data_IF_075023877091
#
_entry.id   IF_075023877091
#
_cell.length_a   1.000
_cell.length_b   1.000
_cell.length_c   1.000
_cell.angle_alpha   90.00
_cell.angle_beta   90.00
_cell.angle_gamma   90.00
#
_symmetry.space_group_name_H-M   'P 1'
#
loop_
_entity.id
_entity.type
_entity.pdbx_description
1 polymer ?
#
# COMPACT_ATOMS: atom_id res chain seq x y z
N UNK A 1 21.04 -9.07 19.74
CA UNK A 1 18.99 -8.58 19.82
C UNK A 1 18.55 -8.38 18.55
N UNK A 2 18.00 -9.22 17.40
CA UNK A 2 17.49 -8.57 16.24
C UNK A 2 16.30 -8.47 16.27
N UNK A 3 15.56 -7.22 16.51
CA UNK A 3 14.58 -6.56 16.40
C UNK A 3 13.94 -6.45 14.67
N UNK A 4 13.47 -8.27 14.48
CA UNK A 4 12.86 -7.65 13.06
C UNK A 4 11.70 -7.16 13.42
N UNK A 5 11.71 -5.66 12.38
CA UNK A 5 10.37 -4.51 12.75
C UNK A 5 9.26 -5.34 12.43
N UNK A 6 8.33 -5.13 13.23
CA UNK A 6 7.19 -5.70 12.63
C UNK A 6 6.82 -5.16 11.56
N UNK A 7 6.62 -4.76 10.86
CA UNK A 7 5.52 -4.24 9.54
C UNK A 7 4.30 -4.68 9.67
N UNK A 8 4.34 -5.91 9.65
CA UNK A 8 3.06 -6.70 9.83
C UNK A 8 1.87 -6.42 11.27
N UNK A 9 2.79 -5.82 12.29
CA UNK A 9 2.11 -5.47 13.34
C UNK A 9 1.67 -3.55 12.89
N UNK A 10 2.03 -2.98 11.89
CA UNK A 10 1.88 -1.60 11.84
C UNK A 10 0.15 -1.58 11.16
N UNK A 11 0.38 -2.29 9.85
CA UNK A 11 -0.84 -2.17 9.35
C UNK A 11 -2.11 -3.04 9.42
N UNK A 12 -1.98 -4.06 10.75
CA UNK A 12 -2.83 -4.57 11.18
C UNK A 12 -3.40 -3.46 12.26
N UNK A 13 -2.37 -2.65 12.77
CA UNK A 13 -2.99 -1.75 14.09
C UNK A 13 -3.57 -0.33 12.93
N UNK A 14 -3.05 -0.15 11.64
CA UNK A 14 -3.89 1.28 10.96
C UNK A 14 -5.50 1.25 11.20
N UNK A 15 -5.34 2.38 11.53
CA UNK A 15 -6.46 3.09 11.77
C UNK A 15 -7.80 3.28 10.79
N UNK A 16 -8.62 2.86 10.73
CA UNK A 16 -9.87 2.90 9.54
C UNK A 16 -10.01 4.75 9.29
N UNK A 17 -9.26 5.23 8.01
CA UNK A 17 -10.08 6.66 7.79
C UNK A 17 -11.03 7.24 7.60
N UNK A 18 -11.46 8.20 7.70
CA UNK A 18 -12.62 8.59 7.04
C UNK A 18 -12.98 9.83 6.67
N UNK A 19 -14.18 9.85 5.67
CA UNK A 19 -14.07 11.00 4.31
C UNK A 19 -13.61 12.45 5.06
N UNK A 20 -13.06 12.95 3.71
CA UNK A 20 -12.06 14.23 3.47
C UNK A 20 -10.63 14.14 4.91
N UNK A 21 -10.33 13.01 5.12
CA UNK A 21 -8.79 12.31 5.36
C UNK A 21 -7.93 12.52 4.44
N UNK A 22 -6.70 12.76 4.32
CA UNK A 22 -5.47 13.08 3.22
C UNK A 22 -4.36 12.11 3.66
N UNK A 23 -3.32 10.98 2.89
CA UNK A 23 -2.32 10.31 3.48
C UNK A 23 -1.60 10.90 3.74
N UNK A 24 -1.01 10.69 4.77
CA UNK A 24 0.55 11.58 5.12
C UNK A 24 1.60 10.65 4.45
N UNK A 25 2.59 11.57 3.88
CA UNK A 25 3.99 10.35 3.63
C UNK A 25 4.07 9.34 4.44
N UNK A 26 4.19 9.49 5.73
CA UNK A 26 4.89 8.30 6.79
C UNK A 26 3.80 7.47 6.57
N UNK A 27 2.35 7.33 6.76
CA UNK A 27 1.37 6.41 6.43
C UNK A 27 1.65 5.33 4.92
N UNK A 28 1.92 6.81 4.09
CA UNK A 28 2.25 5.88 2.49
C UNK A 28 3.71 5.23 2.35
N UNK A 29 4.64 5.75 3.33
CA UNK A 29 5.89 4.88 3.27
C UNK A 29 5.53 3.45 4.00
N UNK A 30 4.76 3.29 5.09
CA UNK A 30 4.22 2.26 5.82
C UNK A 30 3.81 1.28 4.72
N UNK A 31 3.24 1.67 4.14
CA UNK A 31 2.56 0.66 3.46
C UNK A 31 3.27 0.11 1.73
N UNK A 32 3.86 0.96 1.22
CA UNK A 32 4.99 0.80 0.33
C UNK A 32 6.02 -0.03 0.35
N UNK A 33 6.50 0.26 1.62
CA UNK A 33 7.86 -0.82 2.46
C UNK A 33 7.08 -2.35 2.78
N UNK A 34 5.88 -2.64 3.35
CA UNK A 34 5.16 -3.54 3.28
C UNK A 34 4.96 -4.43 2.07
N UNK A 35 4.28 -3.74 1.03
CA UNK A 35 3.54 -4.01 -0.31
C UNK A 35 5.40 -4.93 -0.96
N UNK A 36 6.57 -3.77 -0.48
CA UNK A 36 7.76 -4.15 -1.17
C UNK A 36 8.09 -5.57 -0.07
N UNK A 37 8.59 -5.62 1.23
CA UNK A 37 8.79 -6.63 2.12
C UNK A 37 7.94 -7.95 1.88
N UNK A 38 6.63 -7.77 1.80
CA UNK A 38 6.11 -9.07 0.78
C UNK A 38 6.09 -9.52 -0.23
N UNK A 39 6.38 -8.67 -1.27
CA UNK A 39 6.91 -9.11 -2.86
C UNK A 39 7.62 -10.31 -2.35
N UNK A 40 9.12 -9.28 -1.73
CA UNK A 40 10.33 -10.16 -1.48
C UNK A 40 10.17 -11.08 -0.98
N UNK A 41 9.70 -11.31 0.24
CA UNK A 41 9.24 -12.64 1.09
C UNK A 41 8.53 -13.48 -0.05
N UNK A 42 7.40 -13.49 -0.59
CA UNK A 42 7.05 -14.50 -1.96
C UNK A 42 8.14 -14.27 -2.96
N UNK A 43 9.38 -13.96 -2.99
CA UNK A 43 10.74 -14.41 -3.96
C UNK A 43 9.90 -13.47 -5.35
N UNK A 44 8.60 -12.08 -5.41
CA UNK A 44 8.73 -11.45 -6.61
C UNK A 44 9.99 -10.34 -6.27
N UNK A 45 10.97 -10.19 -7.60
CA UNK A 45 11.62 -9.08 -7.76
C UNK A 45 11.11 -7.92 -7.88
N UNK A 46 10.98 -6.63 -6.78
CA UNK A 46 10.58 -5.62 -6.73
C UNK A 46 11.77 -4.55 -7.04
N UNK A 47 11.20 -2.99 -7.79
CA UNK A 47 12.47 -2.06 -7.17
C UNK A 47 12.39 -1.56 -5.84
N UNK A 48 13.46 -0.53 -5.13
CA UNK A 48 13.43 -0.46 -3.81
C UNK A 48 11.76 0.46 -3.42
N UNK A 49 11.64 0.51 -2.79
CA UNK A 49 10.20 1.49 -2.26
C UNK A 49 10.78 2.88 -2.31
N UNK A 50 9.99 3.77 -2.92
CA UNK A 50 10.09 4.83 -2.93
C UNK A 50 9.97 5.66 -1.08
N UNK A 51 10.92 6.33 -0.86
CA UNK A 51 10.66 7.27 0.37
C UNK A 51 9.78 8.73 0.00
N UNK A 52 8.52 8.69 0.63
CA UNK A 52 8.41 10.04 0.47
C UNK A 52 8.63 10.68 1.87
N UNK A 53 8.58 12.26 2.09
CA UNK A 53 9.08 13.27 2.90
C UNK A 53 7.91 13.41 3.99
N UNK A 54 7.57 13.72 5.33
CA UNK A 54 6.45 14.56 5.84
C UNK A 54 6.25 15.62 5.18
N UNK A 55 5.50 16.21 5.03
CA UNK A 55 5.16 17.51 4.07
C UNK A 55 4.81 17.53 2.89
N UNK A 56 5.44 16.49 2.17
CA UNK A 56 5.39 15.72 0.47
C UNK A 56 4.36 15.70 0.04
N UNK A 57 3.60 16.29 -0.83
CA UNK A 57 1.86 15.71 -1.49
C UNK A 57 2.29 15.08 -2.46
N UNK A 58 1.44 14.04 -1.72
CA UNK A 58 1.59 12.64 -2.24
C UNK A 58 0.57 12.97 -3.96
N UNK A 59 1.02 12.17 -5.32
CA UNK A 59 0.82 12.36 -6.77
C UNK A 59 -0.09 11.60 -6.56
N UNK A 60 -0.98 11.34 -7.31
CA UNK A 60 -1.98 10.35 -8.10
C UNK A 60 -0.85 9.52 -8.83
N UNK A 61 0.11 9.78 -9.25
CA UNK A 61 1.07 8.87 -9.88
C UNK A 61 1.98 7.91 -8.65
N UNK A 62 2.30 8.33 -7.32
CA UNK A 62 3.05 7.91 -6.47
C UNK A 62 1.73 6.72 -6.08
N UNK A 63 0.23 7.29 -5.70
CA UNK A 63 -0.38 5.87 -5.82
C UNK A 63 -0.87 5.07 -6.63
N UNK A 64 -1.06 5.30 -7.75
CA UNK A 64 -0.88 4.34 -8.68
C UNK A 64 0.23 3.32 -9.00
N UNK A 65 1.14 4.08 -8.64
CA UNK A 65 2.68 3.18 -8.43
C UNK A 65 2.75 1.93 -7.33
N UNK A 66 1.46 2.17 -5.91
CA UNK A 66 1.36 1.40 -5.24
C UNK A 66 0.42 0.32 -5.73
N UNK A 67 -0.47 0.85 -6.46
CA UNK A 67 -1.69 -0.11 -6.83
C UNK A 67 -1.32 -1.22 -7.75
N UNK A 68 -0.28 -0.84 -8.58
CA UNK A 68 0.32 -1.74 -9.46
C UNK A 68 0.79 -2.58 -9.07
N UNK A 69 2.10 -2.28 -7.64
CA UNK A 69 2.91 -3.59 -7.11
C UNK A 69 1.98 -4.11 -6.58
N UNK A 70 0.73 -3.74 -5.82
CA UNK A 70 0.11 -4.84 -5.20
C UNK A 70 -0.89 -6.12 -6.32
N UNK A 71 -0.88 -5.42 -7.31
CA UNK A 71 -1.36 -6.07 -8.64
C UNK A 71 -0.37 -6.94 -8.66
N UNK A 72 0.47 -6.40 -8.82
CA UNK A 72 1.79 -7.45 -9.34
C UNK A 72 1.97 -8.89 -8.19
N UNK A 73 1.67 -8.52 -7.19
CA UNK A 73 1.72 -9.44 -5.86
C UNK A 73 1.09 -10.30 -6.32
N UNK A 74 -0.27 -10.01 -6.35
CA UNK A 74 -1.46 -10.72 -6.54
C UNK A 74 -1.41 -11.98 -7.84
N UNK A 75 -1.29 -11.27 -9.11
CA UNK A 75 -0.73 -12.17 -9.68
C UNK A 75 0.07 -13.07 -9.78
N UNK A 76 1.56 -12.77 -9.34
CA UNK A 76 2.57 -13.28 -8.82
C UNK A 76 2.08 -14.78 -7.95
N UNK A 77 1.52 -14.38 -6.75
CA UNK A 77 0.59 -15.49 -6.00
C UNK A 77 -0.36 -16.29 -6.38
N UNK A 78 -0.92 -15.90 -7.73
CA UNK A 78 -1.93 -16.66 -8.26
C UNK A 78 -3.45 -16.67 -7.55
N UNK A 79 -3.25 -15.04 -6.95
CA UNK A 79 -4.64 -14.84 -5.81
C UNK A 79 -5.84 -14.34 -6.72
N UNK A 80 -6.64 -14.00 -6.52
CA UNK A 80 -7.53 -13.15 -7.41
C UNK A 80 -7.86 -11.67 -6.98
N UNK A 81 -7.80 -11.08 -7.67
CA UNK A 81 -6.98 -9.15 -7.80
C UNK A 81 -7.93 -8.26 -6.58
N UNK A 82 -7.91 -8.18 -6.17
CA UNK A 82 -8.94 -7.04 -5.10
C UNK A 82 -9.78 -6.37 -5.73
N UNK A 83 -10.85 -6.53 -5.33
CA UNK A 83 -12.29 -5.30 -5.99
C UNK A 83 -12.26 -4.32 -5.66
N UNK A 84 -11.84 -3.39 -5.92
CA UNK A 84 -11.41 -1.60 -5.87
C UNK A 84 -12.75 -0.99 -6.35
N UNK A 85 -13.11 -0.02 -5.75
CA UNK A 85 -14.52 0.34 -5.97
C UNK A 85 -14.13 1.84 -6.56
N UNK A 86 -12.81 1.42 -6.54
CA UNK A 86 -12.27 2.97 -7.57
C UNK A 86 -11.31 2.57 -8.99
N UNK A 87 -10.85 3.30 -9.43
CA UNK A 87 -10.00 3.05 -10.84
C UNK A 87 -8.88 3.32 -10.64
N UNK A 88 -8.21 3.41 -11.45
CA UNK A 88 -6.38 4.39 -11.68
C UNK A 88 -6.95 6.12 -11.27
N UNK A 89 -6.17 6.67 -10.20
CA UNK A 89 -5.71 8.21 -9.76
C UNK A 89 -5.40 8.90 -11.38
N UNK A 90 -6.14 9.62 -11.26
CA UNK A 90 -6.03 10.36 -12.27
C UNK A 90 -4.68 11.93 -11.92
N UNK A 91 -4.63 12.65 -12.15
CA UNK A 91 -3.37 13.88 -11.72
C UNK A 91 -4.36 14.56 -11.35
N UNK A 92 -3.57 15.06 -9.98
CA UNK A 92 -4.84 15.68 -9.30
C UNK A 92 -6.03 15.83 -8.51
N UNK A 93 -6.51 14.27 -8.77
CA UNK A 93 -7.24 13.55 -7.98
C UNK A 93 -6.83 13.17 -6.65
N UNK A 94 -7.89 13.51 -6.08
CA UNK A 94 -7.76 13.37 -4.01
C UNK A 94 -7.80 11.65 -4.13
N UNK A 95 -7.29 11.72 -2.85
CA UNK A 95 -7.40 9.83 -2.68
C UNK A 95 -7.91 9.84 -1.44
N UNK A 96 -9.50 9.40 -1.66
CA UNK A 96 -10.41 9.16 -0.56
C UNK A 96 -9.95 7.92 1.02
N UNK A 97 -10.21 8.29 2.05
CA UNK A 97 -9.99 7.65 2.83
C UNK A 97 -10.62 6.02 2.43
N UNK A 98 -11.79 6.22 1.79
CA UNK A 98 -12.96 4.60 1.64
C UNK A 98 -11.75 4.02 0.55
N UNK A 99 -10.94 4.55 -0.51
CA UNK A 99 -10.34 3.99 -1.81
C UNK A 99 -8.65 3.47 -0.80
N UNK A 100 -8.47 3.88 0.32
CA UNK A 100 -7.50 3.59 1.45
C UNK A 100 -7.81 2.76 2.49
N UNK A 101 -8.63 1.97 2.76
CA UNK A 101 -9.31 0.71 3.46
C UNK A 101 -9.15 -0.24 2.52
N UNK A 102 -9.44 -0.37 1.91
CA UNK A 102 -9.72 -1.10 0.55
C UNK A 102 -8.31 -1.51 -0.22
N UNK A 103 -7.41 -0.42 -0.23
CA UNK A 103 -5.91 -0.85 -0.16
C UNK A 103 -4.83 -1.54 1.17
N UNK A 104 -5.71 -1.23 2.04
CA UNK A 104 -4.75 -1.59 3.24
C UNK A 104 -5.27 -2.89 3.51
N UNK A 105 -6.86 -3.36 3.03
CA UNK A 105 -7.48 -4.83 3.32
C UNK A 105 -7.01 -5.78 1.94
N UNK A 106 -6.55 -5.39 0.98
CA UNK A 106 -5.78 -5.52 -0.33
C UNK A 106 -4.21 -6.06 0.41
N UNK A 107 -3.73 -4.73 0.82
CA UNK A 107 -2.62 -5.51 1.33
C UNK A 107 -2.35 -6.33 2.71
N UNK A 108 -3.42 -6.92 3.47
CA UNK A 108 -3.50 -7.39 4.71
C UNK A 108 -3.91 -9.03 3.83
N UNK A 109 -4.30 -9.09 2.76
CA UNK A 109 -4.77 -10.18 2.05
C UNK A 109 -3.61 -10.58 1.22
N UNK A 110 -2.46 -10.05 1.01
CA UNK A 110 -1.22 -10.69 1.03
C UNK A 110 -0.38 -10.72 2.25
N UNK A 111 -0.47 -10.51 3.12
CA UNK A 111 0.22 -11.21 4.35
C UNK A 111 0.20 -12.16 5.63
N UNK A 112 -1.45 -12.64 5.07
CA UNK A 112 -1.96 -13.41 5.83
C UNK A 112 -2.98 -14.15 4.96
N UNK A 113 -2.32 -15.32 4.12
CA UNK A 113 -3.27 -15.97 3.31
C UNK A 113 -3.82 -16.69 4.10
#
# INVERSE_FOLDING_TARGET
MNKKSDTSSTITNMPKFKTGDQFTADQMNILQQTVHDTAVKNGLAMPPPKKWKTGDALTADDTNMLLDNILKIYEHLKLSAPNWSFGTFKRGGTLEASHMNEIVDSVRGLTFP
#
